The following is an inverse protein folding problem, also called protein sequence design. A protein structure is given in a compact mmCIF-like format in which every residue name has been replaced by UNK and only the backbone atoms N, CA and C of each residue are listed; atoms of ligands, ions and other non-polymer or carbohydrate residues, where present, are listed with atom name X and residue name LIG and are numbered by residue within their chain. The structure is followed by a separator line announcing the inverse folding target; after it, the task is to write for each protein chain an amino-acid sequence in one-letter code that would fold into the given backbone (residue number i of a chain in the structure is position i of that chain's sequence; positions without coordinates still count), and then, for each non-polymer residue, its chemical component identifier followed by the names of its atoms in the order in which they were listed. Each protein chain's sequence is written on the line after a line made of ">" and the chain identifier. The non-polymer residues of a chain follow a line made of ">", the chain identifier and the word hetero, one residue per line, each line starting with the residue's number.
data_IF_249143652000
#
_entry.id   IF_249143652000
#
_cell.length_a   1.000
_cell.length_b   1.000
_cell.length_c   1.000
_cell.angle_alpha   90.00
_cell.angle_beta   90.00
_cell.angle_gamma   90.00
#
_symmetry.space_group_name_H-M   'P 1'
#
loop_
_entity.id
_entity.type
_entity.pdbx_description
1 polymer ?
#
# COMPACT_ATOMS: atom_id res chain seq x y z
N UNK A 1 2.69 2.14 1.83
CA UNK A 1 2.51 3.38 1.69
C UNK A 1 1.23 3.40 2.29
N UNK A 2 0.80 4.62 2.59
CA UNK A 2 -0.07 5.28 3.27
C UNK A 2 -1.43 5.86 2.27
N UNK A 3 -2.98 5.17 3.07
CA UNK A 3 -3.39 6.13 1.77
C UNK A 3 -4.54 6.69 3.02
N UNK A 4 -5.63 7.36 2.62
CA UNK A 4 -6.19 7.79 3.60
C UNK A 4 -8.19 7.39 2.86
N UNK A 5 -9.01 6.91 3.76
CA UNK A 5 -10.17 6.12 3.15
C UNK A 5 -11.15 7.38 2.56
N UNK A 6 -11.94 6.52 1.59
CA UNK A 6 -13.22 7.27 1.48
C UNK A 6 -12.51 8.64 -0.06
N UNK A 7 -11.24 8.53 -0.31
CA UNK A 7 -10.34 9.59 -1.16
C UNK A 7 -10.25 8.98 -2.37
N UNK A 8 -10.06 9.58 -3.49
CA UNK A 8 -9.94 9.34 -4.96
C UNK A 8 -8.29 9.12 -4.71
N UNK A 9 -7.57 8.14 -5.06
CA UNK A 9 -5.88 8.08 -4.63
C UNK A 9 -5.64 8.06 -6.49
N UNK A 10 -4.84 8.38 -6.74
CA UNK A 10 -3.99 8.40 -8.05
C UNK A 10 -2.83 8.41 -8.03
N UNK A 11 -2.53 7.14 -8.66
CA UNK A 11 -0.87 6.68 -8.74
C UNK A 11 -0.60 6.98 -9.84
N UNK A 12 0.53 7.36 -9.62
CA UNK A 12 1.71 8.22 -10.90
C UNK A 12 2.54 6.27 -10.67
N UNK A 13 3.06 5.49 -11.46
CA UNK A 13 3.70 4.40 -11.60
C UNK A 13 5.08 4.64 -12.49
N UNK A 14 6.02 4.05 -12.05
CA UNK A 14 7.68 4.36 -12.80
C UNK A 14 8.60 3.39 -12.29
N UNK A 15 9.15 2.55 -12.80
CA UNK A 15 10.56 1.64 -12.40
C UNK A 15 11.88 3.09 -12.34
N UNK A 16 12.76 2.34 -11.50
CA UNK A 16 14.26 2.93 -11.74
C UNK A 16 14.88 1.79 -12.19
N UNK A 17 14.93 0.31 -12.18
CA UNK A 17 15.95 -0.27 -12.66
C UNK A 17 15.16 -1.04 -13.70
N UNK A 18 14.58 -2.27 -13.12
CA UNK A 18 13.49 -2.99 -14.53
C UNK A 18 12.15 -3.13 -14.45
N UNK A 19 11.71 -4.34 -14.81
CA UNK A 19 10.27 -3.61 -14.94
C UNK A 19 9.67 -4.65 -13.54
N UNK A 20 8.91 -4.02 -13.18
CA UNK A 20 8.25 -4.65 -11.88
C UNK A 20 6.52 -4.34 -12.07
N UNK A 21 5.72 -4.74 -10.83
CA UNK A 21 4.50 -4.62 -11.62
C UNK A 21 3.43 -4.06 -9.56
N UNK A 22 3.01 -3.09 -9.89
CA UNK A 22 2.00 -2.71 -8.79
C UNK A 22 0.84 -3.77 -9.35
N UNK A 23 0.47 -4.48 -7.48
CA UNK A 23 -1.05 -5.78 -8.25
C UNK A 23 -0.88 -5.68 -6.20
N UNK A 24 -2.77 -5.18 -6.09
CA UNK A 24 -3.18 -5.53 -5.28
C UNK A 24 -4.10 -6.72 -5.29
N UNK A 25 -4.08 -7.55 -5.46
CA UNK A 25 -4.98 -8.67 -5.63
C UNK A 25 -6.30 -8.29 -4.96
N UNK A 26 -6.80 -8.15 -3.66
CA UNK A 26 -8.10 -7.89 -3.21
C UNK A 26 -8.92 -6.85 -3.96
N UNK A 27 -8.38 -5.68 -4.45
CA UNK A 27 -8.61 -4.06 -5.00
C UNK A 27 -8.68 -4.94 -6.65
N UNK A 28 -8.28 -6.07 -7.13
CA UNK A 28 -8.17 -6.52 -8.68
C UNK A 28 -7.02 -5.06 -9.27
N UNK A 29 -6.55 -4.39 -8.68
CA UNK A 29 -5.59 -3.76 -9.44
C UNK A 29 -4.46 -4.26 -9.66
N UNK A 30 -3.93 -4.23 -10.77
CA UNK A 30 -2.61 -4.63 -11.93
C UNK A 30 -2.12 -3.77 -12.56
N UNK A 31 -0.83 -3.26 -12.07
CA UNK A 31 0.02 -2.58 -13.22
C UNK A 31 1.73 -2.77 -13.22
N UNK A 32 1.71 -2.44 -14.52
CA UNK A 32 3.16 -3.12 -14.51
C UNK A 32 4.26 -1.60 -14.54
N UNK A 33 4.98 -1.73 -13.83
CA UNK A 33 5.64 -0.08 -13.51
C UNK A 33 7.20 -0.56 -14.71
N UNK A 34 7.35 0.45 -15.43
CA UNK A 34 8.20 0.55 -16.40
C UNK A 34 9.76 1.65 -16.04
N UNK A 35 10.53 1.19 -16.31
CA UNK A 35 11.99 2.21 -16.49
C UNK A 35 11.63 3.34 -17.47
N UNK A 36 12.05 4.53 -17.35
CA UNK A 36 12.01 5.63 -18.07
C UNK A 36 10.32 6.15 -18.64
N UNK A 37 9.98 5.92 -18.10
CA UNK A 37 8.19 6.17 -18.37
C UNK A 37 7.14 6.55 -16.93
N UNK A 38 6.36 7.25 -17.25
CA UNK A 38 5.44 7.46 -16.35
C UNK A 38 4.37 6.89 -16.62
N UNK A 39 3.33 5.99 -16.08
CA UNK A 39 2.36 5.40 -16.07
C UNK A 39 1.48 5.60 -14.68
N UNK A 40 0.49 7.00 -15.53
CA UNK A 40 -1.17 7.37 -14.42
C UNK A 40 -1.59 5.92 -14.46
N UNK A 41 -1.68 5.12 -13.78
CA UNK A 41 -2.43 4.14 -14.25
C UNK A 41 -4.31 4.02 -14.43
N UNK A 42 -4.29 4.42 -12.58
CA UNK A 42 -6.08 4.30 -12.74
C UNK A 42 -6.38 5.07 -11.19
N UNK A 43 -7.35 5.59 -11.11
CA UNK A 43 -8.07 6.41 -9.94
C UNK A 43 -8.83 5.45 -9.27
N UNK A 44 -8.62 4.56 -8.28
CA UNK A 44 -9.14 3.99 -7.00
C UNK A 44 -9.44 5.02 -5.52
N UNK A 45 -10.67 4.03 -5.24
CA UNK A 45 -10.90 4.45 -3.70
C UNK A 45 -11.38 3.40 -3.21
N UNK A 46 -10.98 3.32 -1.49
CA UNK A 46 -11.15 2.39 -1.04
C UNK A 46 -12.29 2.76 0.02
N UNK A 47 -13.36 2.37 -0.11
CA UNK A 47 -15.11 2.61 0.68
C UNK A 47 -14.88 2.34 2.12
N UNK A 48 -14.76 3.27 3.01
CA UNK A 48 -14.98 2.60 4.71
C UNK A 48 -15.68 1.68 4.81
N UNK A 49 -17.21 1.63 4.17
CA UNK A 49 -17.98 1.04 4.25
C UNK A 49 -18.17 -0.08 3.95
N UNK A 50 -17.43 -0.53 3.20
CA UNK A 50 -16.68 -1.79 2.66
C UNK A 50 -15.76 -2.69 3.69
N UNK A 51 -14.89 -1.52 4.36
CA UNK A 51 -13.96 -2.51 5.21
C UNK A 51 -15.01 -2.98 6.43
N UNK A 52 -15.91 -3.55 6.11
CA UNK A 52 -16.84 -4.17 6.99
C UNK A 52 -16.02 -5.75 7.07
N UNK A 53 -14.99 -6.19 8.19
CA UNK A 53 -14.68 -7.93 8.25
C UNK A 53 -14.36 -8.45 7.21
N UNK A 54 -13.58 -8.45 6.54
CA UNK A 54 -12.47 -9.54 6.04
C UNK A 54 -11.49 -9.45 7.32
N UNK A 55 -12.31 -10.64 8.24
CA UNK A 55 -11.15 -11.33 9.37
C UNK A 55 -9.87 -11.80 8.51
N UNK A 56 -9.46 -11.17 8.85
CA UNK A 56 -7.54 -11.65 8.33
C UNK A 56 -7.78 -13.30 8.58
N UNK A 57 -7.83 -13.73 7.11
CA UNK A 57 -7.42 -15.22 6.83
C UNK A 57 -5.95 -14.38 7.05
N UNK A 58 -5.06 -15.19 8.30
CA UNK A 58 -3.85 -14.29 7.90
C UNK A 58 -3.19 -15.74 7.24
N UNK A 59 -2.56 -14.81 6.49
CA UNK A 59 -1.53 -15.53 5.33
C UNK A 59 -0.54 -15.84 6.58
N UNK A 60 -0.09 -16.98 6.84
CA UNK A 60 0.57 -17.76 7.59
C UNK A 60 0.71 -17.02 9.28
N UNK A 61 0.77 -17.97 10.03
CA UNK A 61 1.09 -18.00 11.56
C UNK A 61 2.68 -17.59 11.80
N UNK A 62 3.03 -16.49 11.58
CA UNK A 62 3.98 -15.90 12.79
C UNK A 62 3.50 -14.88 13.87
N UNK A 63 3.32 -15.25 14.66
CA UNK A 63 2.72 -14.27 16.06
C UNK A 63 2.53 -13.00 15.95
N UNK A 64 1.41 -12.02 16.28
CA UNK A 64 1.49 -10.80 15.73
C UNK A 64 2.79 -10.42 17.11
N UNK A 65 4.00 -9.58 16.38
CA UNK A 65 4.92 -9.48 16.95
C UNK A 65 4.61 -8.39 18.44
N UNK A 66 4.46 -8.96 19.22
CA UNK A 66 4.03 -8.42 21.06
C UNK A 66 4.66 -7.44 21.59
N UNK A 67 5.46 -6.43 20.85
CA UNK A 67 6.27 -5.34 20.82
C UNK A 67 4.43 -4.30 20.61
N UNK A 68 4.51 -3.67 21.84
CA UNK A 68 3.57 -2.72 22.41
C UNK A 68 3.33 -2.14 21.14
N UNK A 69 2.14 -1.48 20.10
CA UNK A 69 2.07 -0.68 18.98
C UNK A 69 2.77 0.61 19.51
N UNK A 70 3.90 0.97 18.75
CA UNK A 70 5.23 2.13 18.83
C UNK A 70 3.79 3.02 18.58
N UNK A 71 3.42 3.94 19.88
CA UNK A 71 2.20 5.19 19.66
C UNK A 71 2.51 6.00 18.90
N UNK A 72 3.89 5.98 17.63
CA UNK A 72 4.31 6.83 16.69
C UNK A 72 3.41 6.35 15.19
N UNK A 73 3.05 4.90 15.29
CA UNK A 73 2.37 4.50 14.32
C UNK A 73 1.07 5.03 14.01
N UNK A 74 0.11 4.94 12.68
CA UNK A 74 -1.23 5.33 12.85
C UNK A 74 -2.00 4.20 13.16
N UNK A 75 -3.10 4.31 13.55
CA UNK A 75 -3.79 3.06 13.83
C UNK A 75 -4.56 2.46 11.93
N UNK A 76 -3.79 1.50 11.55
CA UNK A 76 -4.05 1.05 9.85
C UNK A 76 -5.27 -0.11 10.60
N UNK A 77 -6.67 0.94 9.82
CA UNK A 77 -7.69 -0.14 9.64
C UNK A 77 -8.00 -1.06 8.79
N UNK A 78 -6.99 -1.30 7.26
CA UNK A 78 -6.89 -2.10 6.46
C UNK A 78 -5.41 -2.40 6.28
N UNK A 79 -4.87 -3.36 6.08
CA UNK A 79 -3.42 -3.33 4.92
C UNK A 79 -3.96 -4.43 3.93
N UNK A 80 -3.46 -4.16 2.67
CA UNK A 80 -3.44 -4.47 1.41
C UNK A 80 -2.35 -5.35 1.29
N UNK A 81 -2.31 -6.67 0.88
CA UNK A 81 -0.54 -7.12 -0.03
C UNK A 81 -0.39 -6.34 -0.93
N UNK A 82 0.93 -5.89 -1.67
CA UNK A 82 1.66 -5.40 -2.82
C UNK A 82 2.30 -6.25 -2.97
N UNK A 83 2.33 -7.40 -3.44
CA UNK A 83 3.41 -8.20 -4.44
C UNK A 83 3.61 -7.71 -5.60
N UNK A 84 4.89 -8.20 -5.85
CA UNK A 84 5.37 -8.15 -7.27
C UNK A 84 4.44 -8.92 -8.19
N UNK A 85 4.16 -8.53 -8.89
CA UNK A 85 4.12 -9.48 -9.89
C UNK A 85 4.25 -9.84 -11.48
N UNK A 86 5.22 -9.09 -11.74
CA UNK A 86 6.47 -9.47 -13.06
C UNK A 86 7.78 -9.71 -12.80
N UNK A 87 8.26 -10.40 -13.33
CA UNK A 87 9.45 -10.82 -12.88
C UNK A 87 10.41 -9.71 -12.95
N UNK A 88 11.08 -9.65 -11.75
CA UNK A 88 12.09 -8.62 -11.83
C UNK A 88 13.35 -8.68 -11.13
N UNK A 89 13.88 -10.35 -11.00
CA UNK A 89 14.93 -10.66 -10.50
C UNK A 89 15.39 -11.64 -9.23
N UNK A 90 16.39 -11.71 -8.36
CA UNK A 90 16.53 -12.53 -7.58
C UNK A 90 15.64 -12.23 -6.51
N UNK A 91 15.66 -11.12 -6.21
CA UNK A 91 14.07 -10.73 -4.78
C UNK A 91 12.88 -10.27 -5.02
N UNK A 92 12.39 -11.16 -6.75
CA UNK A 92 10.85 -11.20 -7.12
C UNK A 92 10.15 -11.57 -6.24
N UNK A 93 10.61 -12.71 -5.37
CA UNK A 93 9.64 -13.65 -4.35
C UNK A 93 9.44 -12.80 -3.32
N UNK A 94 10.46 -12.31 -2.80
CA UNK A 94 10.24 -11.50 -1.55
C UNK A 94 9.93 -10.41 -1.51
N UNK A 95 9.57 -9.56 -2.85
CA UNK A 95 9.19 -7.94 -2.77
C UNK A 95 7.67 -7.90 -3.12
N UNK A 96 7.28 -8.03 -1.35
CA UNK A 96 5.99 -7.46 -1.25
C UNK A 96 6.12 -6.30 -0.34
N UNK A 97 5.27 -5.33 -0.83
CA UNK A 97 4.75 -3.86 -0.07
C UNK A 97 3.36 -3.56 0.23
N UNK A 98 3.43 -2.92 1.28
CA UNK A 98 2.10 -2.79 1.91
C UNK A 98 1.64 -1.57 1.22
N UNK A 99 -0.31 -1.60 1.14
CA UNK A 99 -1.47 -0.38 1.16
C UNK A 99 -1.77 -0.33 2.83
N UNK A 100 -1.50 0.09 3.09
CA UNK A 100 -2.08 0.82 5.06
C UNK A 100 -3.08 1.94 4.19
N UNK A 101 -4.56 1.70 4.70
CA UNK A 101 -5.52 2.28 4.73
C UNK A 101 -5.63 2.92 6.22
N UNK A 102 -6.11 4.50 6.28
CA UNK A 102 -5.99 5.03 7.65
C UNK A 102 -7.20 5.83 7.51
N UNK A 103 -7.73 6.32 8.60
CA UNK A 103 -8.99 7.34 8.52
C UNK A 103 -8.16 8.74 8.00
N UNK A 104 -9.25 9.83 7.38
CA UNK A 104 -8.52 10.83 6.97
C UNK A 104 -7.75 11.64 8.28
N UNK A 105 -8.29 11.42 9.53
CA UNK A 105 -7.42 12.27 10.71
C UNK A 105 -5.77 11.69 11.21
N UNK A 106 -5.73 10.20 11.05
CA UNK A 106 -4.55 10.02 10.99
C UNK A 106 -3.70 9.77 10.25
N UNK A 107 -4.23 9.97 8.82
CA UNK A 107 -3.64 10.17 7.76
C UNK A 107 -3.00 11.38 7.79
N UNK A 108 -3.85 12.37 7.87
CA UNK A 108 -3.48 13.98 8.01
C UNK A 108 -2.13 14.01 9.10
N UNK A 109 -2.30 13.12 10.41
CA UNK A 109 -1.32 13.28 11.13
C UNK A 109 0.26 12.96 11.08
N UNK A 110 0.27 11.71 10.33
CA UNK A 110 1.32 11.07 9.67
C UNK A 110 1.56 11.34 8.64
N UNK A 111 0.86 12.74 7.70
CA UNK A 111 1.18 13.59 6.87
C UNK A 111 2.14 14.61 7.64
N UNK A 112 1.79 14.68 8.50
CA UNK A 112 2.48 16.69 9.25
C UNK A 112 3.71 15.86 9.52
N UNK A 113 3.99 14.46 10.10
CA UNK A 113 5.19 13.95 10.64
C UNK A 113 5.78 13.54 9.49
N UNK A 114 5.32 12.93 8.63
CA UNK A 114 6.57 12.08 7.88
C UNK A 114 6.56 12.56 6.34
N UNK A 115 6.10 13.66 6.10
CA UNK A 115 6.13 14.27 4.41
C UNK A 115 7.14 15.16 4.97
N UNK A 116 8.02 14.97 3.51
CA UNK A 116 9.00 16.15 3.56
C UNK A 116 8.87 17.41 3.26
N UNK A 117 9.68 18.59 4.08
CA UNK A 117 9.05 19.55 3.22
C UNK A 117 8.86 19.82 2.18
N UNK A 118 8.03 20.54 1.39
CA UNK A 118 8.16 21.11 -0.18
C UNK A 118 9.11 22.23 -0.27
N UNK A 119 9.89 21.64 -1.15
CA UNK A 119 11.19 22.43 -1.40
C UNK A 119 10.14 23.84 -2.39
#
# INVERSE_FOLDING_TARGET
>A
MYVPEDKVIQILLTSKDVIHSFFVPELRLKQDALPNRIIDFTKFRVDSTKLTKLTTKKPDETEPDETEPDETEPEVKRRYEIPCAELCGFGHATMIGYLNVLTQEDYDSWVAENWPPQE
#
